data_IF_432240236590
#
_entry.id   IF_432240236590
#
_cell.length_a   1.000
_cell.length_b   1.000
_cell.length_c   1.000
_cell.angle_alpha   90.00
_cell.angle_beta   90.00
_cell.angle_gamma   90.00
#
_symmetry.space_group_name_H-M   'P 1'
#
loop_
_entity.id
_entity.type
_entity.pdbx_description
1 polymer ?
#
# COMPACT_ATOMS: atom_id res chain seq x y z
N UNK A 1 -8.57 4.39 -8.62
CA UNK A 1 -7.34 3.51 -8.91
C UNK A 1 -6.81 2.35 -9.94
N UNK A 2 -7.51 1.35 -9.97
CA UNK A 2 -7.74 0.28 -10.99
C UNK A 2 -7.82 0.26 -11.70
N UNK A 3 -8.21 1.21 -12.90
CA UNK A 3 -7.95 2.09 -14.00
C UNK A 3 -7.37 2.13 -14.37
N UNK A 4 -6.22 2.98 -13.74
CA UNK A 4 -5.35 4.16 -13.83
C UNK A 4 -3.89 3.55 -13.43
N UNK A 5 -3.21 2.73 -13.74
CA UNK A 5 -1.76 2.05 -13.07
C UNK A 5 -0.65 2.92 -13.30
N UNK A 6 -1.06 4.47 -13.90
CA UNK A 6 0.15 5.36 -13.93
C UNK A 6 0.30 5.88 -12.37
N UNK A 7 -1.02 5.80 -11.38
CA UNK A 7 -0.65 5.81 -10.05
C UNK A 7 -0.13 5.36 -9.14
N UNK A 8 0.37 4.62 -9.59
CA UNK A 8 1.34 3.53 -9.60
C UNK A 8 3.02 3.87 -9.64
N UNK A 9 3.16 5.31 -10.01
CA UNK A 9 4.56 5.28 -11.01
C UNK A 9 5.59 6.25 -9.90
N UNK A 10 5.27 5.80 -8.81
CA UNK A 10 5.84 6.26 -7.57
C UNK A 10 7.05 5.28 -7.05
N UNK A 11 6.23 3.94 -7.40
CA UNK A 11 7.12 2.90 -7.16
C UNK A 11 7.37 2.37 -8.17
N UNK A 12 7.73 2.41 -9.16
CA UNK A 12 7.69 2.28 -10.89
C UNK A 12 7.71 0.88 -11.01
N UNK A 13 6.73 0.47 -10.61
CA UNK A 13 6.21 -1.00 -11.38
C UNK A 13 6.65 -1.72 -12.59
N UNK A 14 6.99 -3.27 -12.52
CA UNK A 14 7.45 -3.87 -13.83
C UNK A 14 5.93 -4.64 -14.01
N UNK A 15 4.97 -5.15 -13.03
CA UNK A 15 4.44 -5.85 -12.55
C UNK A 15 3.35 -5.29 -11.49
N UNK A 16 2.04 -5.51 -12.28
CA UNK A 16 0.78 -4.87 -11.59
C UNK A 16 -0.02 -6.10 -11.58
N UNK A 17 -0.33 -6.95 -10.45
CA UNK A 17 -1.85 -7.50 -10.06
C UNK A 17 -2.72 -6.99 -9.38
N UNK A 18 -3.95 -6.92 -9.99
CA UNK A 18 -5.31 -6.46 -9.19
C UNK A 18 -5.88 -7.76 -9.00
N UNK A 19 -6.29 -7.36 -7.39
CA UNK A 19 -6.79 -8.72 -6.30
C UNK A 19 -6.08 -10.35 -6.47
N UNK A 20 -4.68 -9.54 -6.16
CA UNK A 20 -3.66 -10.85 -6.00
C UNK A 20 -4.42 -11.56 -4.80
N UNK A 21 -4.39 -13.02 -5.09
CA UNK A 21 -4.24 -13.82 -3.66
C UNK A 21 -3.20 -14.08 -2.87
N UNK A 22 -3.60 -13.91 -1.66
CA UNK A 22 -2.51 -14.10 -0.78
C UNK A 22 -2.55 -15.44 0.13
N UNK A 23 -2.65 -16.95 -0.47
CA UNK A 23 -3.01 -18.02 -0.25
C UNK A 23 -4.54 -18.07 -0.22
N UNK A 24 -5.32 -18.76 0.32
CA UNK A 24 -6.68 -19.15 0.01
C UNK A 24 -7.42 -18.04 0.73
N UNK A 25 -6.93 -17.71 1.92
CA UNK A 25 -7.68 -16.60 2.89
C UNK A 25 -7.96 -15.33 2.48
N UNK A 26 -6.89 -14.51 1.42
CA UNK A 26 -6.55 -13.56 1.53
C UNK A 26 -6.20 -13.19 -0.23
N UNK A 27 -7.17 -11.92 0.13
CA UNK A 27 -6.88 -10.94 -1.50
C UNK A 27 -6.35 -9.43 -1.07
N UNK A 28 -5.26 -8.76 -1.65
CA UNK A 28 -4.85 -8.01 -1.59
C UNK A 28 -5.44 -6.98 -2.38
N UNK A 29 -5.89 -5.78 -2.57
CA UNK A 29 -6.42 -4.89 -4.02
C UNK A 29 -5.16 -4.88 -5.13
N UNK A 30 -3.92 -4.79 -4.36
CA UNK A 30 -3.32 -4.90 -5.48
C UNK A 30 -1.79 -5.14 -4.86
N UNK A 31 -0.77 -6.17 -6.13
CA UNK A 31 0.27 -6.36 -5.90
C UNK A 31 1.27 -5.74 -7.24
N UNK A 32 2.23 -5.18 -6.48
CA UNK A 32 3.23 -4.80 -7.51
C UNK A 32 4.97 -5.02 -7.05
N UNK A 33 5.48 -5.44 -8.52
CA UNK A 33 6.67 -6.12 -8.33
C UNK A 33 7.39 -4.71 -9.19
N UNK A 34 8.54 -3.84 -8.17
CA UNK A 34 9.28 -2.95 -8.89
C UNK A 34 10.60 -3.72 -9.18
N UNK A 35 11.17 -2.64 -10.33
CA UNK A 35 12.98 -3.09 -11.13
C UNK A 35 13.86 -3.59 -9.84
N UNK A 36 13.65 -3.16 -8.52
CA UNK A 36 14.26 -3.37 -7.62
C UNK A 36 13.73 -4.65 -6.77
N UNK A 37 13.55 -5.53 -7.51
CA UNK A 37 12.55 -6.84 -6.99
C UNK A 37 11.83 -6.76 -5.68
N UNK A 38 11.27 -5.72 -6.06
CA UNK A 38 10.76 -5.46 -4.03
C UNK A 38 8.93 -5.60 -4.49
N UNK A 39 8.43 -6.62 -3.57
CA UNK A 39 7.37 -7.06 -4.07
C UNK A 39 6.58 -6.08 -2.92
N UNK A 40 5.45 -5.08 -3.77
CA UNK A 40 4.29 -4.89 -2.49
C UNK A 40 2.81 -4.65 -2.49
N UNK A 41 2.88 -5.29 -1.24
CA UNK A 41 1.20 -6.00 -1.44
C UNK A 41 0.29 -4.79 -1.11
N UNK A 42 -0.77 -4.36 -1.52
CA UNK A 42 -1.56 -2.78 -1.36
C UNK A 42 -3.14 -3.38 -0.56
N UNK A 43 -3.45 -2.57 0.15
CA UNK A 43 -4.75 -2.18 0.85
C UNK A 43 -5.14 -0.51 0.99
N UNK A 44 -6.53 -0.73 0.10
CA UNK A 44 -7.47 0.90 -0.04
C UNK A 44 -8.17 0.74 0.26
N UNK A 45 -8.39 1.89 1.36
CA UNK A 45 -9.76 1.89 2.08
C UNK A 45 -10.06 3.15 1.41
N UNK A 46 -11.39 3.56 1.93
CA UNK A 46 -12.22 4.77 1.39
C UNK A 46 -11.66 5.80 1.29
N UNK A 47 -11.66 7.16 0.88
CA UNK A 47 -11.30 7.93 1.09
C UNK A 47 -11.90 9.03 1.92
N UNK A 48 -12.49 8.83 2.57
CA UNK A 48 -13.73 9.25 3.76
C UNK A 48 -13.30 8.34 5.11
N UNK A 49 -12.77 7.23 4.54
CA UNK A 49 -11.52 6.51 6.06
C UNK A 49 -11.10 7.95 6.87
N UNK A 50 -11.89 7.27 8.22
CA UNK A 50 -11.38 8.67 9.19
C UNK A 50 -9.59 7.63 9.66
N UNK A 51 -8.84 8.73 9.68
CA UNK A 51 -7.63 8.18 10.51
C UNK A 51 -7.56 8.09 11.51
N UNK A 52 -8.20 9.17 12.55
CA UNK A 52 -7.77 9.56 13.65
C UNK A 52 -9.21 9.58 14.38
N UNK A 53 -9.64 9.50 15.73
CA UNK A 53 -10.66 9.80 16.47
C UNK A 53 -10.01 11.54 16.93
N UNK A 54 -11.17 12.25 17.31
CA UNK A 54 -11.09 13.31 17.63
C UNK A 54 -10.28 13.50 18.92
N UNK A 55 -10.25 12.49 19.87
CA UNK A 55 -8.86 12.65 20.92
C UNK A 55 -7.59 12.05 20.36
N UNK A 56 -7.22 12.23 18.96
CA UNK A 56 -6.00 11.75 18.21
C UNK A 56 -5.57 9.92 18.49
N UNK A 57 -6.88 9.55 19.06
CA UNK A 57 -6.37 8.02 19.14
C UNK A 57 -6.55 7.35 17.78
N UNK A 58 -6.34 6.43 16.95
CA UNK A 58 -6.56 5.84 15.76
C UNK A 58 -8.04 5.16 15.48
N UNK A 59 -8.14 5.58 14.84
CA UNK A 59 -9.86 5.68 14.35
C UNK A 59 -10.11 3.84 13.84
N UNK A 60 -11.18 3.23 13.96
CA UNK A 60 -11.18 1.94 14.50
C UNK A 60 -10.87 1.24 12.70
N UNK A 61 -11.92 2.38 11.55
CA UNK A 61 -11.19 1.60 10.45
C UNK A 61 -9.89 1.39 10.20
N UNK A 62 -9.12 2.49 10.14
CA UNK A 62 -7.36 2.72 9.69
C UNK A 62 -6.97 1.13 10.38
N UNK A 63 -7.46 1.25 11.98
CA UNK A 63 -6.93 -0.04 12.57
C UNK A 63 -7.15 -1.45 11.95
N UNK A 64 -8.64 -1.52 11.28
CA UNK A 64 -8.82 -2.80 10.45
C UNK A 64 -7.95 -2.92 9.42
N UNK A 65 -7.69 -1.83 8.32
CA UNK A 65 -6.71 -2.28 7.74
C UNK A 65 -5.62 -2.48 7.90
N UNK A 66 -5.05 -2.25 9.03
CA UNK A 66 -3.54 -2.27 9.79
C UNK A 66 -3.52 -3.80 10.00
N UNK A 67 -4.66 -4.10 10.58
CA UNK A 67 -4.85 -5.55 11.14
C UNK A 67 -4.52 -6.79 10.08
N UNK A 68 -5.33 -6.66 8.81
CA UNK A 68 -5.57 -7.06 7.68
C UNK A 68 -3.95 -7.14 7.04
N UNK A 69 -3.12 -5.80 6.73
CA UNK A 69 -2.01 -5.73 6.64
C UNK A 69 -1.04 -6.84 7.42
N UNK A 70 -1.15 -7.00 8.74
CA UNK A 70 -0.58 -7.68 9.69
C UNK A 70 -0.76 -9.35 9.68
N UNK A 71 -1.89 -9.44 9.28
CA UNK A 71 -2.37 -10.90 8.80
C UNK A 71 -1.56 -11.58 7.51
N UNK A 72 -1.57 -10.51 6.52
CA UNK A 72 -1.06 -10.97 5.38
C UNK A 72 0.58 -11.51 5.58
N UNK A 73 0.85 -10.78 6.29
CA UNK A 73 2.66 -10.46 6.51
C UNK A 73 2.93 -11.90 7.24
N UNK A 74 2.03 -11.75 8.55
CA UNK A 74 2.32 -13.27 9.16
C UNK A 74 1.88 -14.16 8.38
N UNK A 75 1.20 -14.49 7.45
CA UNK A 75 1.08 -15.38 5.96
C UNK A 75 2.16 -15.85 5.47
N UNK A 76 2.45 -14.65 4.80
CA UNK A 76 3.35 -14.57 3.82
C UNK A 76 5.02 -14.68 4.62
N UNK A 77 5.28 -14.53 5.60
CA UNK A 77 6.15 -14.95 6.38
C UNK A 77 5.92 -16.99 6.44
N UNK A 78 5.33 -17.05 6.92
CA UNK A 78 5.20 -18.41 6.86
C UNK A 78 5.33 -18.84 5.59
N UNK A 79 4.57 -18.29 4.74
CA UNK A 79 4.70 -19.50 3.26
C UNK A 79 5.05 -18.67 2.08
N UNK A 80 5.67 -17.99 2.10
CA UNK A 80 6.57 -17.11 1.13
C UNK A 80 5.92 -17.81 -0.11
N UNK A 81 6.95 -18.90 -0.33
CA UNK A 81 6.92 -18.94 -1.28
C UNK A 81 5.32 -19.75 -2.08
N UNK A 82 4.85 -20.44 -1.29
CA UNK A 82 3.15 -20.13 -2.09
C UNK A 82 2.68 -19.29 -2.42
N UNK A 83 2.89 -18.33 -1.49
CA UNK A 83 2.48 -17.06 -2.25
C UNK A 83 2.92 -16.52 -3.47
N UNK A 84 4.39 -16.55 -3.60
CA UNK A 84 5.01 -16.13 -4.81
C UNK A 84 4.52 -16.64 -5.77
N UNK A 85 4.67 -18.55 -5.52
CA UNK A 85 3.75 -18.98 -7.01
C UNK A 85 1.88 -18.92 -7.35
N UNK A 86 1.44 -18.41 -6.89
CA UNK A 86 0.37 -17.87 -6.70
C UNK A 86 0.41 -16.39 -7.45
N UNK A 87 1.38 -15.65 -7.76
CA UNK A 87 1.91 -14.82 -8.47
C UNK A 87 2.55 -14.79 -9.93
N UNK A 88 2.87 -15.78 -10.15
CA UNK A 88 4.01 -17.07 -10.77
C UNK A 88 5.31 -16.39 -10.57
N UNK A 89 5.79 -15.91 -9.60
CA UNK A 89 7.10 -15.69 -9.35
C UNK A 89 7.68 -16.87 -8.27
N UNK A 90 9.59 -16.94 -8.58
CA UNK A 90 10.35 -17.37 -7.93
C UNK A 90 10.90 -16.78 -6.66
N UNK A 91 11.56 -17.23 -6.02
CA UNK A 91 12.01 -16.81 -4.50
C UNK A 91 13.55 -15.28 -5.16
N UNK A 92 13.55 -15.94 -6.35
CA UNK A 92 14.68 -14.82 -7.38
C UNK A 92 14.98 -13.94 -7.82
N UNK A 93 13.16 -13.69 -8.02
CA UNK A 93 12.55 -12.81 -8.60
C UNK A 93 11.89 -11.18 -7.61
N UNK A 94 12.06 -11.90 -6.17
CA UNK A 94 11.57 -10.93 -4.93
C UNK A 94 12.78 -10.97 -4.08
N UNK A 95 13.45 -10.13 -4.03
CA UNK A 95 14.12 -9.89 -2.57
C UNK A 95 13.63 -9.25 -1.50
N UNK A 96 12.83 -8.93 -1.20
CA UNK A 96 11.98 -7.94 0.14
C UNK A 96 10.11 -8.47 -0.35
N UNK A 97 9.65 -8.56 0.44
CA UNK A 97 7.98 -8.17 0.52
C UNK A 97 7.84 -6.72 1.38
N UNK A 98 7.09 -5.94 0.96
CA UNK A 98 6.51 -4.85 1.40
C UNK A 98 4.96 -4.64 1.67
N UNK A 99 4.59 -4.20 2.92
CA UNK A 99 2.89 -3.62 2.71
C UNK A 99 2.26 -2.31 2.35
N UNK A 100 1.59 -1.55 1.81
CA UNK A 100 0.88 -0.10 1.63
C UNK A 100 -0.25 -0.52 2.23
N UNK A 101 -0.87 0.30 3.14
CA UNK A 101 -1.76 0.80 2.88
C UNK A 101 -2.21 2.21 2.23
N UNK A 102 -3.35 2.74 2.00
CA UNK A 102 -4.11 3.70 1.27
C UNK A 102 -5.42 3.72 1.95
N UNK A 103 -5.05 5.06 3.09
CA UNK A 103 -6.60 5.28 3.55
C UNK A 103 -7.11 7.06 3.60
N UNK A 104 -8.19 7.25 4.06
CA UNK A 104 -8.43 8.71 4.25
C UNK A 104 -7.94 9.64 3.01
N UNK A 105 -8.06 10.97 3.58
CA UNK A 105 -7.42 12.50 3.06
C UNK A 105 -5.97 13.34 4.23
N UNK A 106 -5.14 13.33 3.85
CA UNK A 106 -4.53 14.04 5.10
C UNK A 106 -4.56 15.33 5.34
N UNK A 107 -5.18 16.07 4.22
CA UNK A 107 -5.66 17.25 4.70
C UNK A 107 -6.68 17.61 5.68
N UNK A 108 -7.72 16.27 5.37
CA UNK A 108 -8.92 16.23 6.38
C UNK A 108 -8.57 15.72 7.78
N UNK A 109 -7.07 15.60 7.96
CA UNK A 109 -6.53 14.79 9.41
C UNK A 109 -6.15 15.54 10.33
N UNK A 110 -5.87 15.92 11.55
CA UNK A 110 -5.33 16.90 12.15
C UNK A 110 -3.77 16.54 12.70
N UNK A 111 -2.87 17.84 12.36
CA UNK A 111 -1.66 17.19 12.04
C UNK A 111 -0.89 16.29 13.34
N UNK A 112 -0.89 16.51 14.18
CA UNK A 112 -0.88 16.10 15.28
C UNK A 112 -0.88 14.16 15.59
N UNK A 113 -2.93 14.18 14.82
CA UNK A 113 -3.29 12.68 15.07
C UNK A 113 -2.21 12.55 13.29
N UNK A 114 -2.15 13.08 12.20
CA UNK A 114 -1.68 12.51 10.76
C UNK A 114 -0.06 12.15 11.45
N UNK A 115 0.94 13.13 12.17
CA UNK A 115 2.22 12.73 12.53
C UNK A 115 2.09 11.32 13.11
N UNK A 116 1.17 11.13 14.24
CA UNK A 116 0.97 9.76 14.79
C UNK A 116 0.50 8.76 13.92
N UNK A 117 0.12 8.64 12.75
CA UNK A 117 -0.31 7.86 11.92
C UNK A 117 0.69 7.55 11.13
N UNK A 118 1.74 8.48 10.50
CA UNK A 118 3.17 8.54 10.20
C UNK A 118 3.81 7.38 11.13
N UNK A 119 4.33 8.01 11.84
CA UNK A 119 4.89 7.18 12.92
C UNK A 119 4.46 5.43 13.57
N UNK A 120 3.49 5.29 13.09
CA UNK A 120 2.74 4.11 12.56
C UNK A 120 3.66 2.71 11.57
N UNK A 121 4.27 3.95 10.52
CA UNK A 121 4.67 2.90 9.49
C UNK A 121 6.21 2.39 9.69
N UNK A 122 6.57 1.53 8.98
CA UNK A 122 7.60 0.58 9.23
C UNK A 122 8.62 0.82 8.21
N UNK A 123 9.64 0.16 8.30
CA UNK A 123 10.23 -0.43 6.89
C UNK A 123 9.70 -0.85 6.28
N UNK A 124 8.73 -1.84 6.31
CA UNK A 124 8.07 -3.13 5.48
C UNK A 124 6.75 -2.59 5.50
N UNK A 125 6.05 -1.52 6.24
CA UNK A 125 4.56 -1.26 6.49
C UNK A 125 4.24 0.25 5.75
N UNK A 126 3.76 0.79 4.80
CA UNK A 126 3.89 2.09 4.87
C UNK A 126 1.79 2.69 4.36
N UNK A 127 1.84 3.75 4.97
CA UNK A 127 0.36 4.25 5.33
C UNK A 127 0.37 5.83 4.87
N UNK A 128 -0.05 5.79 3.31
CA UNK A 128 -0.45 6.84 2.63
C UNK A 128 -2.06 7.07 2.33
N UNK A 129 -2.13 8.25 2.06
CA UNK A 129 -3.64 8.90 2.05
C UNK A 129 -3.38 9.07 0.40
N UNK A 130 -5.22 9.91 0.13
CA UNK A 130 -5.42 9.84 -1.27
C UNK A 130 -4.74 10.89 -1.88
N UNK A 131 -4.54 12.10 -1.22
CA UNK A 131 -4.21 13.30 -1.67
C UNK A 131 -2.56 13.18 -1.92
N UNK A 132 -2.00 12.53 -1.25
CA UNK A 132 -0.55 12.39 -1.38
C UNK A 132 -0.81 11.49 -2.62
N UNK A 133 -0.93 10.33 -2.98
CA UNK A 133 -1.08 9.82 -4.67
C UNK A 133 -1.15 10.81 -5.44
N UNK A 134 -2.51 11.81 -5.19
CA UNK A 134 -2.23 12.82 -6.18
C UNK A 134 -1.31 13.70 -6.27
N UNK A 135 -0.51 13.99 -5.97
CA UNK A 135 0.71 14.90 -5.38
C UNK A 135 1.97 14.17 -6.11
N UNK A 136 2.03 12.78 -6.36
CA UNK A 136 2.78 11.97 -7.03
C UNK A 136 2.20 12.16 -8.46
N UNK A 137 1.47 12.26 -8.68
CA UNK A 137 0.56 12.25 -10.31
C UNK A 137 1.51 14.05 -10.88
N UNK A 138 0.40 14.58 -10.09
CA UNK A 138 1.11 16.28 -10.44
C UNK A 138 2.35 16.22 -10.79
N UNK A 139 3.56 15.72 -9.68
CA UNK A 139 4.85 15.61 -10.26
C UNK A 139 5.40 15.12 -11.85
N UNK A 140 4.30 14.13 -12.21
CA UNK A 140 4.84 13.15 -13.37
C UNK A 140 4.06 14.42 -14.53
N UNK A 141 3.31 14.86 -14.19
CA UNK A 141 2.99 15.67 -15.21
C UNK A 141 3.52 16.82 -15.23
N UNK A 142 4.22 17.89 -14.51
CA UNK A 142 5.13 18.64 -14.34
C UNK A 142 6.65 17.92 -15.24
N UNK A 143 6.66 17.13 -15.28
CA UNK A 143 8.04 16.44 -15.22
C UNK A 143 7.79 16.32 -17.22
N UNK A 144 6.92 16.02 -17.12
CA UNK A 144 6.34 15.73 -18.58
C UNK A 144 6.47 16.70 -19.60
N UNK A 145 5.36 18.02 -18.97
CA UNK A 145 5.82 18.82 -19.57
C UNK A 145 6.98 19.83 -19.88
N UNK A 146 8.33 19.54 -18.61
CA UNK A 146 9.70 20.28 -19.31
C UNK A 146 10.57 19.35 -19.85
N UNK A 147 10.03 18.52 -21.05
CA UNK A 147 10.41 18.22 -21.66
C UNK A 147 10.16 18.18 -23.05
#
# INVERSE_FOLDING_TARGET
IEANPILWNFLAPVNIWKKPPILTNYNADFALLTRRNILYFVEIEKPCTKLVKRDCGIHSELQSGLDQIRNWRIEVDKRREAVLAGLKLTQQQVHDIRYILIAGMANETPTLGLEKVRKMSTNVESIFCFDELASFLHCVEMSLLNL
#
